data_IF_638202596613
#
_entry.id   IF_638202596613
#
_cell.length_a   1.000
_cell.length_b   1.000
_cell.length_c   1.000
_cell.angle_alpha   90.00
_cell.angle_beta   90.00
_cell.angle_gamma   90.00
#
_symmetry.space_group_name_H-M   'P 1'
#
loop_
_entity.id
_entity.type
_entity.pdbx_description
1 polymer ?
#
# COMPACT_ATOMS: atom_id res chain seq x y z
N UNK A 1 -12.76 28.60 -24.56
CA UNK A 1 -12.13 28.27 -23.63
C UNK A 1 -12.98 27.98 -22.49
N UNK A 2 -12.64 26.70 -21.87
CA UNK A 2 -13.59 25.58 -20.79
C UNK A 2 -13.72 26.81 -19.44
N UNK A 3 -14.57 27.18 -18.81
CA UNK A 3 -14.80 28.07 -17.89
C UNK A 3 -14.31 26.63 -16.70
N UNK A 4 -12.93 26.87 -16.42
CA UNK A 4 -11.87 26.33 -15.42
C UNK A 4 -12.65 26.06 -14.12
N UNK A 5 -13.57 26.74 -13.59
CA UNK A 5 -14.37 26.91 -12.18
C UNK A 5 -15.61 25.83 -12.51
N UNK A 6 -15.92 25.45 -13.96
CA UNK A 6 -16.91 23.82 -14.29
C UNK A 6 -16.00 22.39 -14.50
N UNK A 7 -14.76 22.72 -14.71
CA UNK A 7 -14.03 21.20 -15.16
C UNK A 7 -14.36 20.21 -14.17
N UNK A 8 -14.88 19.13 -14.61
CA UNK A 8 -14.83 17.75 -14.28
C UNK A 8 -14.75 16.93 -14.91
N UNK A 9 -15.02 15.39 -14.63
CA UNK A 9 -15.00 14.11 -15.68
C UNK A 9 -16.45 13.49 -14.56
N UNK A 10 -16.73 12.24 -15.81
CA UNK A 10 -17.49 11.06 -15.63
C UNK A 10 -17.30 10.23 -14.45
N UNK A 11 -17.07 10.24 -13.57
CA UNK A 11 -16.46 8.60 -12.89
C UNK A 11 -16.52 7.32 -13.69
N UNK A 12 -17.80 7.06 -14.04
CA UNK A 12 -17.98 5.79 -14.65
C UNK A 12 -18.32 5.68 -16.15
N UNK A 13 -17.53 6.89 -16.88
CA UNK A 13 -17.53 7.01 -18.54
C UNK A 13 -16.87 5.93 -18.98
N UNK A 14 -18.07 5.58 -20.19
CA UNK A 14 -17.85 3.95 -21.03
C UNK A 14 -18.61 3.30 -20.19
N UNK A 15 -18.60 2.86 -19.07
CA UNK A 15 -18.82 1.61 -18.06
C UNK A 15 -20.60 1.35 -18.16
N UNK A 16 -21.20 0.19 -18.59
CA UNK A 16 -22.52 0.09 -18.54
C UNK A 16 -23.28 -0.24 -16.86
N UNK A 17 -24.61 0.33 -16.96
CA UNK A 17 -24.94 -0.06 -15.43
C UNK A 17 -24.75 -1.31 -14.61
N UNK A 18 -24.84 -2.40 -15.36
CA UNK A 18 -24.36 -3.89 -14.80
C UNK A 18 -23.21 -4.02 -14.66
N UNK A 19 -22.34 -3.88 -15.47
CA UNK A 19 -20.74 -3.53 -15.24
C UNK A 19 -19.94 -2.77 -14.03
N UNK A 20 -20.88 -1.91 -13.51
CA UNK A 20 -20.89 -1.19 -11.81
C UNK A 20 -21.41 -2.24 -11.26
N UNK A 21 -22.49 -2.71 -11.28
CA UNK A 21 -23.18 -3.83 -10.19
C UNK A 21 -21.97 -4.93 -9.83
N UNK A 22 -21.09 -5.62 -11.34
CA UNK A 22 -20.24 -6.73 -10.79
C UNK A 22 -19.43 -5.93 -10.53
N UNK A 23 -19.12 -4.83 -10.90
CA UNK A 23 -17.61 -4.01 -10.16
C UNK A 23 -17.72 -4.12 -8.65
N UNK A 24 -18.84 -3.70 -8.13
CA UNK A 24 -18.86 -3.55 -6.56
C UNK A 24 -19.27 -5.04 -6.23
N UNK A 25 -19.90 -5.65 -6.76
CA UNK A 25 -19.95 -6.60 -6.16
C UNK A 25 -18.51 -7.78 -5.73
N UNK A 26 -17.95 -7.78 -6.65
CA UNK A 26 -16.18 -8.10 -7.10
C UNK A 26 -15.18 -7.41 -5.74
N UNK A 27 -15.51 -6.24 -6.12
CA UNK A 27 -14.81 -5.39 -4.44
C UNK A 27 -15.09 -5.48 -3.54
N UNK A 28 -16.31 -5.94 -3.08
CA UNK A 28 -17.34 -6.08 -1.70
C UNK A 28 -16.51 -7.62 -1.80
N UNK A 29 -16.73 -8.75 -2.49
CA UNK A 29 -16.16 -10.05 -1.86
C UNK A 29 -14.66 -10.05 -1.71
N UNK A 30 -13.90 -9.28 -2.55
CA UNK A 30 -12.27 -8.90 -2.33
C UNK A 30 -12.10 -8.59 -0.71
N UNK A 31 -12.81 -7.66 -0.57
CA UNK A 31 -13.03 -6.86 0.94
C UNK A 31 -13.28 -7.55 1.97
N UNK A 32 -14.06 -8.91 1.71
CA UNK A 32 -14.53 -9.56 2.65
C UNK A 32 -13.43 -10.74 2.83
N UNK A 33 -12.71 -10.86 1.85
CA UNK A 33 -11.21 -11.84 1.67
C UNK A 33 -10.42 -11.59 2.74
N UNK A 34 -10.40 -10.38 2.47
CA UNK A 34 -9.29 -9.46 3.22
C UNK A 34 -9.23 -9.28 4.78
N UNK A 35 -10.57 -9.34 4.86
CA UNK A 35 -11.36 -9.15 6.19
C UNK A 35 -11.17 -10.77 7.07
N UNK A 36 -11.79 -11.51 6.66
CA UNK A 36 -11.54 -12.70 6.53
C UNK A 36 -9.99 -13.22 7.36
N UNK A 37 -8.81 -13.02 6.61
CA UNK A 37 -7.75 -13.17 6.81
C UNK A 37 -6.71 -12.74 7.28
N UNK A 38 -7.21 -11.14 7.53
CA UNK A 38 -6.89 -10.83 8.80
C UNK A 38 -7.40 -11.06 9.86
N UNK A 39 -8.90 -11.56 10.58
CA UNK A 39 -9.13 -12.13 11.69
C UNK A 39 -8.94 -13.32 11.44
N UNK A 40 -8.45 -14.11 10.72
CA UNK A 40 -7.96 -15.37 10.99
C UNK A 40 -6.57 -15.14 11.50
N UNK A 41 -5.29 -14.20 11.36
CA UNK A 41 -4.73 -13.98 11.91
C UNK A 41 -4.61 -13.19 13.01
N UNK A 42 -5.54 -13.17 13.36
CA UNK A 42 -6.33 -12.00 14.67
C UNK A 42 -6.20 -13.15 15.69
N UNK A 43 -6.88 -14.23 15.51
CA UNK A 43 -7.07 -15.79 15.94
C UNK A 43 -5.67 -16.28 16.28
N UNK A 44 -5.12 -16.24 15.28
CA UNK A 44 -3.53 -17.19 15.46
C UNK A 44 -2.54 -16.18 17.00
N UNK A 45 -2.91 -14.99 16.44
CA UNK A 45 -2.31 -14.22 17.94
C UNK A 45 -2.79 -14.43 19.14
N UNK A 46 -4.18 -14.67 19.16
CA UNK A 46 -4.97 -15.01 20.48
C UNK A 46 -4.89 -16.42 20.78
N UNK A 47 -4.03 -17.54 20.27
CA UNK A 47 -3.34 -18.65 20.83
C UNK A 47 -2.11 -18.26 21.60
N UNK A 48 -1.78 -16.93 21.51
CA UNK A 48 -0.47 -16.72 22.35
C UNK A 48 -0.84 -15.91 23.85
N UNK A 49 0.33 -16.35 24.11
CA UNK A 49 0.20 -15.63 25.94
C UNK A 49 -0.70 -14.51 26.18
N UNK A 50 -1.47 -13.79 26.91
CA UNK A 50 -2.28 -12.68 26.91
C UNK A 50 -1.35 -11.32 27.43
N UNK A 51 -0.98 -10.83 26.88
CA UNK A 51 -0.46 -9.07 27.33
C UNK A 51 1.15 -9.10 26.75
N UNK A 52 1.77 -8.19 26.59
CA UNK A 52 3.28 -7.60 25.59
C UNK A 52 3.17 -6.36 24.89
N UNK A 53 1.45 -5.78 25.22
CA UNK A 53 1.35 -4.70 24.90
C UNK A 53 1.37 -3.27 25.53
N UNK A 54 1.79 -2.37 25.10
CA UNK A 54 1.50 -1.15 25.55
C UNK A 54 0.46 -0.21 25.98
N UNK A 55 0.03 -0.25 27.02
CA UNK A 55 -1.22 0.35 27.68
C UNK A 55 -1.79 1.64 27.72
N UNK A 56 -0.75 2.32 27.40
CA UNK A 56 -1.06 3.90 27.54
C UNK A 56 -1.34 4.41 26.02
N UNK A 57 -2.61 4.86 25.79
CA UNK A 57 -3.53 5.47 24.56
C UNK A 57 -2.21 6.80 24.46
N UNK A 58 -1.91 7.40 25.12
CA UNK A 58 -1.18 8.59 25.21
C UNK A 58 -0.07 7.93 23.99
N UNK A 59 1.02 7.59 25.07
CA UNK A 59 2.25 6.60 24.34
C UNK A 59 2.31 6.47 23.01
N UNK A 60 0.68 5.72 22.90
CA UNK A 60 0.22 4.72 21.97
C UNK A 60 0.05 5.41 20.66
N UNK A 61 -0.92 6.75 20.37
CA UNK A 61 -0.89 7.84 19.56
C UNK A 61 0.36 8.64 19.22
N UNK A 62 1.11 8.66 20.15
CA UNK A 62 2.24 9.18 19.50
C UNK A 62 3.17 8.74 18.66
N UNK A 63 3.72 7.13 18.87
CA UNK A 63 4.07 6.43 18.12
C UNK A 63 3.28 6.45 16.91
N UNK A 64 2.11 6.46 16.71
CA UNK A 64 1.69 5.79 15.54
C UNK A 64 2.12 7.37 14.51
N UNK A 65 1.68 8.60 15.42
CA UNK A 65 2.12 9.70 14.89
C UNK A 65 3.76 10.14 14.19
N UNK A 66 4.68 9.97 15.21
CA UNK A 66 6.29 10.18 15.11
C UNK A 66 6.28 8.83 13.86
N UNK A 67 5.83 7.69 14.46
CA UNK A 67 6.47 6.80 13.69
C UNK A 67 5.71 5.69 12.42
N UNK A 68 4.88 6.15 12.45
CA UNK A 68 3.67 5.45 10.96
C UNK A 68 3.50 6.21 10.29
N UNK A 69 2.82 7.70 10.83
CA UNK A 69 2.80 9.01 9.87
C UNK A 69 4.12 10.40 9.40
N UNK A 70 4.95 10.18 10.24
CA UNK A 70 6.36 10.88 10.04
C UNK A 70 7.31 10.21 9.59
N UNK A 71 6.93 8.88 9.49
CA UNK A 71 7.85 8.16 9.35
C UNK A 71 9.60 8.15 9.61
N UNK A 72 9.37 8.86 10.64
CA UNK A 72 10.89 9.01 11.60
C UNK A 72 11.95 8.06 11.94
N UNK A 73 11.47 6.44 11.65
CA UNK A 73 12.41 5.57 12.08
C UNK A 73 12.87 5.02 10.65
N UNK A 74 12.64 5.47 9.38
CA UNK A 74 13.27 5.06 7.85
C UNK A 74 13.85 6.59 7.50
N UNK A 75 13.90 7.55 7.53
CA UNK A 75 14.50 8.90 7.75
C UNK A 75 16.10 8.79 7.25
N UNK A 76 17.21 7.66 7.88
CA UNK A 76 18.23 7.18 7.74
C UNK A 76 18.71 7.21 6.15
N UNK A 77 19.51 8.30 5.77
CA UNK A 77 19.93 8.92 4.37
C UNK A 77 20.40 7.39 3.72
N UNK A 78 19.23 6.63 3.15
CA UNK A 78 19.37 5.42 2.46
C UNK A 78 18.56 5.16 1.29
N UNK A 79 19.01 4.30 0.70
CA UNK A 79 17.75 3.89 -0.37
C UNK A 79 16.76 3.51 -0.37
N UNK A 80 16.87 2.88 0.90
CA UNK A 80 15.67 1.96 1.42
C UNK A 80 14.70 2.89 1.94
N UNK A 81 15.28 4.20 2.52
CA UNK A 81 14.55 5.54 2.64
C UNK A 81 13.78 6.09 1.52
N UNK A 82 14.19 6.54 0.49
CA UNK A 82 13.44 7.08 -0.71
C UNK A 82 12.87 6.10 -0.85
N UNK A 83 13.02 4.69 -1.13
CA UNK A 83 11.92 3.73 -1.81
C UNK A 83 10.40 3.52 -0.96
N UNK A 84 10.61 3.59 0.22
CA UNK A 84 9.33 3.61 1.32
C UNK A 84 9.26 5.16 1.61
N UNK A 85 9.40 6.37 1.13
CA UNK A 85 8.94 7.50 1.02
C UNK A 85 7.89 7.58 -0.03
N UNK A 86 8.79 7.04 -1.56
CA UNK A 86 8.29 6.70 -2.96
C UNK A 86 6.93 6.20 -2.76
N UNK A 87 7.08 5.11 -2.38
CA UNK A 87 6.03 3.92 -1.93
C UNK A 87 4.51 4.34 -1.24
N UNK A 88 5.50 4.57 -0.16
CA UNK A 88 3.76 5.44 1.03
C UNK A 88 3.29 6.23 0.83
N UNK A 89 4.01 7.36 0.05
CA UNK A 89 3.18 8.59 -0.06
C UNK A 89 2.71 8.44 -1.61
N UNK A 90 3.22 7.80 -2.49
CA UNK A 90 2.21 7.13 -4.05
C UNK A 90 1.55 6.63 -3.33
N UNK A 91 1.07 5.59 -2.59
CA UNK A 91 0.14 4.82 -2.34
C UNK A 91 -0.94 5.54 -1.13
N UNK A 92 -0.60 6.17 -0.05
CA UNK A 92 -1.27 6.91 0.66
C UNK A 92 -2.41 8.13 -0.47
N UNK A 93 -1.79 8.74 -0.75
CA UNK A 93 -2.37 9.95 -1.74
C UNK A 93 -3.16 9.10 -2.86
N UNK A 94 -2.83 8.53 -3.74
CA UNK A 94 -3.85 7.40 -4.96
C UNK A 94 -5.07 7.06 -3.86
N UNK A 95 -4.67 6.19 -2.68
CA UNK A 95 -5.73 5.77 -1.69
C UNK A 95 -6.95 6.63 -1.51
N UNK A 96 -6.44 8.14 -1.05
CA UNK A 96 -7.07 9.06 -0.69
C UNK A 96 -7.70 9.72 -1.86
N UNK A 97 -6.97 9.49 -3.02
CA UNK A 97 -7.78 10.45 -4.18
C UNK A 97 -9.08 9.62 -4.41
N UNK A 98 -8.84 7.86 -4.64
CA UNK A 98 -9.94 7.28 -5.30
C UNK A 98 -10.72 7.19 -4.25
N UNK A 99 -10.58 7.23 -2.85
CA UNK A 99 -11.85 7.46 -1.65
C UNK A 99 -12.31 8.42 -2.08
N UNK A 100 -11.47 9.25 -2.36
CA UNK A 100 -12.58 11.15 -2.28
C UNK A 100 -13.35 10.84 -3.79
N UNK A 101 -13.13 10.13 -4.85
CA UNK A 101 -13.60 10.63 -6.01
C UNK A 101 -15.14 9.43 -5.65
N UNK A 102 -14.87 8.49 -4.96
CA UNK A 102 -15.91 7.57 -4.91
C UNK A 102 -17.28 8.43 -3.40
N UNK A 103 -16.32 8.80 -2.71
CA UNK A 103 -17.29 9.87 -2.09
C UNK A 103 -17.87 10.86 -2.86
N UNK A 104 -17.30 11.40 -3.39
CA UNK A 104 -17.89 12.38 -4.62
C UNK A 104 -18.46 12.00 -5.58
N UNK A 105 -18.59 10.53 -6.04
CA UNK A 105 -19.80 9.99 -7.16
C UNK A 105 -21.23 9.62 -5.98
N UNK A 106 -20.78 9.05 -4.73
CA UNK A 106 -22.09 7.64 -4.25
C UNK A 106 -22.27 8.92 -3.04
N UNK A 107 -21.47 10.09 -2.30
CA UNK A 107 -21.83 10.77 -1.18
C UNK A 107 -22.35 12.16 -1.28
N UNK A 108 -22.90 12.81 -0.74
CA UNK A 108 -23.82 13.87 -0.58
C UNK A 108 -23.66 15.53 -1.08
N UNK A 109 -22.09 15.05 -1.06
CA UNK A 109 -21.52 16.35 -1.45
C UNK A 109 -21.11 16.53 -2.63
N UNK A 110 -21.54 17.70 -3.40
CA UNK A 110 -20.96 17.85 -4.93
C UNK A 110 -19.85 18.57 -4.69
N UNK A 111 -18.28 18.05 -4.87
CA UNK A 111 -17.39 19.18 -4.76
C UNK A 111 -16.22 18.49 -5.46
N UNK A 112 -16.66 17.94 -6.40
CA UNK A 112 -15.25 17.32 -7.48
C UNK A 112 -15.71 17.81 -8.91
N UNK A 113 -15.34 19.56 -8.67
CA UNK A 113 -15.25 20.10 -10.29
C UNK A 113 -14.47 21.54 -9.90
N UNK A 114 -13.78 22.05 -10.62
CA UNK A 114 -13.16 23.45 -10.99
C UNK A 114 -11.92 23.06 -10.82
N UNK A 115 -11.46 24.02 -9.84
CA UNK A 115 -9.94 24.00 -9.42
C UNK A 115 -9.56 22.84 -8.07
N UNK A 116 -10.48 22.51 -7.24
CA UNK A 116 -10.20 21.42 -7.08
C UNK A 116 -9.87 20.32 -7.51
N UNK A 117 -10.99 20.03 -8.81
CA UNK A 117 -10.73 18.60 -9.51
C UNK A 117 -9.24 18.79 -10.19
N UNK A 118 -8.89 19.89 -10.90
CA UNK A 118 -7.47 20.21 -11.26
C UNK A 118 -6.12 19.84 -10.71
N UNK A 119 -6.26 20.65 -9.26
CA UNK A 119 -5.07 20.11 -7.95
C UNK A 119 -5.55 18.84 -7.72
N UNK A 120 -6.35 17.96 -7.62
CA UNK A 120 -6.48 16.30 -7.70
C UNK A 120 -5.91 15.67 -8.49
N UNK A 121 -6.19 16.31 -10.11
CA UNK A 121 -5.75 15.50 -11.16
C UNK A 121 -4.66 15.42 -10.90
N UNK A 122 -3.68 16.57 -10.65
CA UNK A 122 -2.36 16.63 -10.63
C UNK A 122 -1.67 16.30 -9.63
N UNK A 123 -2.26 16.51 -8.40
CA UNK A 123 -1.86 15.08 -7.45
C UNK A 123 -1.63 13.60 -7.89
N UNK A 124 -2.56 13.26 -8.15
CA UNK A 124 -3.03 11.92 -8.49
C UNK A 124 -1.74 11.45 -9.47
N UNK A 125 -1.26 12.76 -10.73
CA UNK A 125 -0.19 12.30 -11.32
C UNK A 125 0.90 12.46 -10.93
N UNK A 126 1.24 13.44 -9.75
CA UNK A 126 2.61 13.39 -9.26
C UNK A 126 2.62 12.70 -8.23
N UNK A 127 1.85 11.81 -7.73
CA UNK A 127 1.97 10.67 -7.07
C UNK A 127 1.96 9.16 -7.21
N UNK A 128 1.58 9.11 -8.60
CA UNK A 128 1.12 8.35 -9.19
C UNK A 128 2.80 7.91 -10.12
N UNK A 129 3.49 8.97 -10.28
CA UNK A 129 4.83 8.53 -10.87
C UNK A 129 5.63 8.38 -10.11
N UNK A 130 5.69 8.68 -8.43
CA UNK A 130 6.39 8.48 -7.89
C UNK A 130 6.19 7.24 -7.24
N UNK A 131 4.88 6.49 -7.36
CA UNK A 131 4.61 5.43 -6.76
C UNK A 131 5.33 4.68 -8.20
N UNK A 132 5.05 4.58 -9.68
CA UNK A 132 5.76 3.83 -10.33
C UNK A 132 7.62 3.79 -10.23
N UNK A 133 8.09 4.93 -10.07
CA UNK A 133 9.26 5.24 -9.80
C UNK A 133 9.78 4.02 -8.54
N UNK A 134 9.04 4.33 -7.37
CA UNK A 134 9.48 3.60 -5.86
C UNK A 134 9.57 2.05 -6.66
N UNK A 135 8.53 1.73 -7.35
CA UNK A 135 8.45 0.02 -7.44
C UNK A 135 9.43 -0.02 -8.43
N UNK A 136 9.74 0.67 -9.27
CA UNK A 136 10.90 0.22 -10.47
C UNK A 136 12.18 0.17 -9.74
N UNK A 137 12.31 1.52 -8.96
CA UNK A 137 13.87 1.22 -8.02
C UNK A 137 13.82 0.17 -7.21
N UNK A 138 12.74 -0.43 -6.28
CA UNK A 138 12.47 -1.38 -5.21
C UNK A 138 12.81 -2.53 -6.08
N UNK A 139 12.44 -2.88 -7.48
CA UNK A 139 12.44 -3.76 -7.97
C UNK A 139 14.39 -3.78 -8.67
N UNK A 140 14.72 -2.76 -9.44
CA UNK A 140 15.76 -2.75 -9.38
C UNK A 140 17.18 -2.66 -8.05
N UNK A 141 16.65 -2.72 -6.82
CA UNK A 141 17.60 -2.87 -5.73
C UNK A 141 17.60 -4.25 -5.24
N UNK A 142 16.00 -5.03 -5.82
CA UNK A 142 16.13 -6.58 -5.74
C UNK A 142 17.02 -7.28 -6.75
N UNK A 143 17.37 -6.52 -7.69
CA UNK A 143 17.58 -7.43 -8.59
C UNK A 143 19.35 -7.38 -8.77
N UNK A 144 19.96 -5.98 -8.61
CA UNK A 144 21.38 -5.99 -8.67
C UNK A 144 21.76 -5.45 -6.99
N UNK A 145 21.36 -4.97 -6.36
CA UNK A 145 21.84 -4.46 -4.70
C UNK A 145 21.56 -5.30 -4.32
N UNK A 146 21.89 -6.62 -4.05
CA UNK A 146 21.17 -7.53 -2.85
C UNK A 146 22.08 -7.39 -1.96
N UNK A 147 21.85 -7.46 -1.27
CA UNK A 147 22.08 -7.45 0.20
C UNK A 147 22.14 -8.68 0.58
N UNK A 148 22.96 -9.50 1.31
CA UNK A 148 22.60 -10.50 1.94
C UNK A 148 21.79 -11.30 2.81
N UNK A 149 21.87 -9.80 3.71
CA UNK A 149 21.00 -9.63 4.62
C UNK A 149 19.23 -9.39 4.10
N UNK A 150 19.09 -9.06 3.28
CA UNK A 150 17.56 -9.16 2.19
C UNK A 150 16.74 -10.59 1.80
N UNK A 151 15.55 -10.60 1.95
CA UNK A 151 14.37 -11.73 1.81
C UNK A 151 14.84 -12.18 0.48
N UNK A 152 14.53 -13.23 0.07
CA UNK A 152 14.82 -14.17 -1.43
C UNK A 152 13.28 -14.34 -1.83
N UNK A 153 12.58 -14.32 -1.16
CA UNK A 153 10.80 -14.59 -1.63
C UNK A 153 10.43 -14.08 -2.82
N UNK A 154 10.02 -15.52 -3.93
CA UNK A 154 9.51 -14.99 -4.93
C UNK A 154 8.40 -14.35 -5.24
N UNK A 155 7.01 -14.57 -4.06
CA UNK A 155 6.04 -13.58 -3.75
C UNK A 155 6.58 -11.78 -3.79
N UNK A 156 7.79 -11.47 -3.40
CA UNK A 156 7.88 -10.17 -3.21
C UNK A 156 8.12 -9.81 -4.72
N UNK A 157 8.59 -10.61 -5.47
CA UNK A 157 8.57 -9.43 -6.94
C UNK A 157 7.15 -9.78 -7.44
N UNK A 158 6.65 -11.07 -7.19
CA UNK A 158 4.92 -11.04 -7.98
C UNK A 158 4.60 -9.63 -7.03
N UNK A 159 4.45 -9.12 -5.80
CA UNK A 159 3.35 -7.70 -5.10
C UNK A 159 4.59 -6.48 -6.00
N UNK A 160 5.41 -6.95 -6.46
CA UNK A 160 6.09 -5.13 -6.78
C UNK A 160 5.59 -5.39 -8.18
N UNK A 161 5.36 -6.63 -8.98
CA UNK A 161 5.10 -6.11 -10.10
C UNK A 161 3.28 -5.99 -10.07
N UNK A 162 2.38 -6.47 -9.23
CA UNK A 162 1.26 -6.19 -8.87
C UNK A 162 0.92 -4.94 -8.72
N UNK A 163 2.01 -4.26 -7.85
CA UNK A 163 1.83 -2.56 -7.18
C UNK A 163 2.11 -2.10 -9.11
N UNK A 164 3.13 -2.32 -9.55
CA UNK A 164 3.71 -1.70 -10.76
C UNK A 164 1.88 -1.71 -11.32
N UNK A 165 2.06 -2.75 -12.24
CA UNK A 165 0.69 -2.73 -13.09
C UNK A 165 -0.53 -1.98 -12.65
N UNK A 166 -0.62 -2.10 -11.23
CA UNK A 166 -1.69 -0.96 -10.96
C UNK A 166 -1.20 0.08 -11.07
N UNK A 167 -0.50 0.90 -11.10
CA UNK A 167 0.50 2.57 -11.52
C UNK A 167 0.15 2.36 -13.42
N UNK A 168 0.47 1.28 -13.46
CA UNK A 168 0.71 1.61 -15.01
C UNK A 168 -0.74 1.74 -15.36
N UNK A 169 -1.45 0.51 -15.29
CA UNK A 169 -2.98 0.59 -15.79
C UNK A 169 -3.85 1.97 -15.25
N UNK A 170 -3.44 2.46 -14.27
CA UNK A 170 -4.27 3.68 -13.96
C UNK A 170 -4.03 4.56 -14.57
N UNK A 171 -2.63 4.87 -15.14
CA UNK A 171 -2.55 5.77 -16.23
C UNK A 171 -2.96 5.74 -17.73
N UNK A 172 -3.01 3.87 -18.05
CA UNK A 172 -3.61 4.06 -18.97
C UNK A 172 -5.08 3.86 -18.97
N UNK A 173 -6.03 3.51 -18.26
CA UNK A 173 -7.29 4.06 -18.05
C UNK A 173 -7.67 5.78 -17.84
N UNK A 174 -6.62 6.30 -17.36
CA UNK A 174 -6.59 7.79 -17.81
C UNK A 174 -6.77 8.62 -18.69
N UNK A 175 -5.46 8.26 -19.37
CA UNK A 175 -4.84 8.79 -20.76
C UNK A 175 -6.49 7.96 -21.91
N UNK A 176 -6.31 7.09 -21.67
CA UNK A 176 -7.78 6.51 -22.60
C UNK A 176 -8.97 7.06 -22.69
N UNK A 177 -9.65 7.46 -21.28
CA UNK A 177 -10.37 8.42 -21.10
C UNK A 177 -10.26 10.00 -21.65
N UNK A 178 -8.86 10.30 -21.34
CA UNK A 178 -8.78 11.73 -21.95
C UNK A 178 -9.13 11.75 -23.28
N UNK A 179 -8.52 10.89 -23.92
CA UNK A 179 -8.45 10.47 -25.86
C UNK A 179 -9.92 10.63 -25.94
N UNK A 180 -10.46 9.65 -25.64
CA UNK A 180 -12.18 9.09 -26.14
C UNK A 180 -12.70 10.32 -26.00
N UNK A 181 -12.83 10.89 -24.26
CA UNK A 181 -13.75 12.10 -24.33
C UNK A 181 -13.37 13.83 -25.43
N UNK A 182 -12.11 13.74 -25.45
CA UNK A 182 -11.47 15.10 -26.28
C UNK A 182 -10.93 15.83 -25.01
N UNK A 183 -10.67 15.58 -24.03
CA UNK A 183 -10.38 16.91 -22.58
C UNK A 183 -10.17 18.05 -23.74
N UNK A 184 -10.46 19.23 -23.47
CA UNK A 184 -9.30 20.04 -23.86
C UNK A 184 -8.28 20.91 -23.31
N UNK A 185 -7.39 21.17 -23.80
CA UNK A 185 -5.89 20.84 -23.53
C UNK A 185 -5.83 22.17 -22.44
N UNK A 186 -6.63 23.25 -22.10
CA UNK A 186 -6.55 23.68 -20.55
C UNK A 186 -6.49 22.81 -19.24
N UNK A 187 -7.58 21.90 -19.62
CA UNK A 187 -8.00 20.99 -18.21
C UNK A 187 -7.04 19.95 -19.01
N UNK A 188 -6.43 19.78 -19.80
CA UNK A 188 -5.96 18.36 -20.49
C UNK A 188 -4.34 17.98 -19.24
N UNK A 189 -3.75 19.17 -19.48
CA UNK A 189 -2.33 19.24 -19.09
C UNK A 189 -2.02 19.46 -17.39
N UNK A 190 -3.17 19.48 -16.57
CA UNK A 190 -3.48 18.97 -14.95
C UNK A 190 -2.83 17.39 -14.82
N UNK A 191 -3.12 16.29 -16.23
CA UNK A 191 -3.35 15.40 -16.19
C UNK A 191 -1.83 14.76 -17.05
N UNK A 192 -0.56 15.02 -16.41
CA UNK A 192 0.48 15.33 -17.63
C UNK A 192 0.78 13.91 -18.03
N UNK A 193 1.15 12.94 -17.69
CA UNK A 193 1.53 11.58 -17.66
C UNK A 193 0.57 11.32 -19.09
N UNK A 194 -0.94 11.44 -18.54
CA UNK A 194 -2.40 11.17 -19.34
C UNK A 194 -2.29 11.65 -20.35
N UNK A 195 -2.50 13.22 -20.72
CA UNK A 195 -1.73 14.04 -21.86
C UNK A 195 -0.67 13.76 -22.49
N UNK A 196 0.39 13.54 -22.16
CA UNK A 196 1.69 12.58 -22.51
C UNK A 196 1.35 11.38 -23.61
N UNK A 197 0.71 10.58 -22.85
CA UNK A 197 0.13 9.27 -23.29
C UNK A 197 -0.45 9.11 -24.40
N UNK A 198 -1.38 10.31 -23.93
CA UNK A 198 -2.38 10.51 -25.56
C UNK A 198 -1.82 11.08 -26.96
N UNK A 199 -1.32 12.36 -26.25
CA UNK A 199 -0.56 13.16 -27.85
C UNK A 199 0.46 12.56 -28.87
N UNK A 200 1.19 11.23 -27.56
CA UNK A 200 2.27 10.55 -28.25
C UNK A 200 1.72 9.33 -28.55
N UNK A 201 1.33 8.40 -28.28
CA UNK A 201 1.02 7.05 -28.10
C UNK A 201 -0.67 6.70 -28.84
N UNK A 202 -1.60 7.48 -28.86
CA UNK A 202 -2.83 7.01 -28.75
C UNK A 202 -3.27 8.46 -30.17
N UNK A 203 -2.40 8.98 -30.49
CA UNK A 203 -2.84 9.71 -32.11
C UNK A 203 -2.82 9.16 -33.29
N UNK A 204 -3.44 9.03 -33.91
CA UNK A 204 -4.56 8.27 -34.71
C UNK A 204 -5.22 7.05 -34.95
N UNK A 205 -5.60 6.89 -33.58
CA UNK A 205 -6.42 5.85 -33.12
C UNK A 205 -7.56 6.10 -33.19
N UNK A 206 -8.84 5.80 -33.84
CA UNK A 206 -10.30 6.13 -33.92
C UNK A 206 -10.52 6.09 -32.47
N UNK A 207 -11.97 6.71 -32.10
CA UNK A 207 -12.44 7.28 -31.17
C UNK A 207 -13.16 5.85 -30.37
N UNK A 208 -14.09 5.16 -31.53
CA UNK A 208 -14.21 4.13 -30.85
C UNK A 208 -13.67 2.60 -30.42
N UNK A 209 -12.14 3.08 -31.56
CA UNK A 209 -11.09 1.66 -30.75
C UNK A 209 -10.58 2.79 -29.47
N UNK A 210 -10.37 3.74 -29.45
CA UNK A 210 -10.11 3.86 -27.89
C UNK A 210 -11.16 3.89 -26.46
N UNK A 211 -11.82 3.84 -26.55
CA UNK A 211 -13.10 3.43 -26.39
C UNK A 211 -13.10 1.92 -25.82
N UNK A 212 -12.94 1.43 -26.63
CA UNK A 212 -12.78 -0.60 -26.35
C UNK A 212 -11.68 -0.62 -25.88
N UNK A 213 -10.60 0.04 -26.17
CA UNK A 213 -8.99 0.11 -25.15
C UNK A 213 -9.53 0.40 -23.64
N UNK A 214 -10.06 1.66 -23.41
CA UNK A 214 -10.36 1.65 -22.35
C UNK A 214 -11.45 1.07 -21.62
N UNK A 215 -12.03 -0.11 -22.09
CA UNK A 215 -13.09 -0.54 -21.27
C UNK A 215 -12.23 -2.05 -20.76
N UNK A 216 -11.23 -2.22 -22.01
CA UNK A 216 -10.41 -3.44 -21.35
C UNK A 216 -9.61 -2.65 -20.34
N UNK A 217 -8.93 -1.75 -20.48
CA UNK A 217 -7.62 -1.09 -19.36
C UNK A 217 -8.82 -1.20 -17.77
N UNK A 218 -9.58 -0.38 -18.17
CA UNK A 218 -10.87 -0.40 -16.76
C UNK A 218 -10.95 -1.67 -16.11
N UNK A 219 -11.09 -2.81 -16.79
CA UNK A 219 -11.55 -4.12 -16.02
C UNK A 219 -10.34 -4.95 -15.74
N UNK A 220 -9.21 -4.60 -16.28
CA UNK A 220 -7.85 -4.97 -16.35
C UNK A 220 -7.78 -4.26 -15.08
N UNK A 221 -7.73 -3.40 -15.00
CA UNK A 221 -7.11 -2.36 -13.66
C UNK A 221 -8.04 -2.84 -12.11
N UNK A 222 -9.54 -2.49 -12.57
CA UNK A 222 -10.07 -3.02 -11.38
C UNK A 222 -10.25 -5.03 -11.04
N UNK A 223 -10.14 -5.88 -11.66
CA UNK A 223 -9.38 -6.87 -11.30
C UNK A 223 -8.23 -6.91 -10.81
N UNK A 224 -7.25 -6.50 -11.17
CA UNK A 224 -5.85 -6.16 -10.39
C UNK A 224 -6.22 -5.04 -9.03
N UNK A 225 -7.08 -4.84 -8.66
CA UNK A 225 -7.28 -4.20 -7.58
C UNK A 225 -8.22 -5.03 -6.75
N UNK A 226 -8.72 -5.89 -7.52
CA UNK A 226 -9.55 -6.85 -6.28
C UNK A 226 -8.58 -7.83 -5.74
N UNK A 227 -7.57 -8.35 -6.69
CA UNK A 227 -6.78 -9.24 -6.73
C UNK A 227 -5.56 -8.52 -5.40
N UNK A 228 -5.35 -7.44 -5.58
CA UNK A 228 -4.58 -6.88 -4.56
C UNK A 228 -4.85 -6.64 -2.86
N UNK A 229 -6.23 -6.33 -3.11
CA UNK A 229 -7.07 -6.81 -1.40
C UNK A 229 -7.27 -7.69 -1.43
N UNK A 230 -7.24 -9.16 -1.80
CA UNK A 230 -7.49 -9.74 -1.20
C UNK A 230 -6.21 -10.99 -0.96
N UNK A 231 -5.19 -10.35 -1.54
CA UNK A 231 -3.51 -10.86 -1.44
C UNK A 231 -3.05 -10.05 -0.26
N UNK A 232 -3.62 -8.76 0.18
CA UNK A 232 -2.51 -8.18 1.26
C UNK A 232 -2.08 -9.02 2.56
N UNK A 233 -3.47 -9.76 3.08
CA UNK A 233 -2.34 -10.55 4.37
C UNK A 233 -1.38 -11.88 3.48
N UNK A 234 -1.38 -12.19 2.81
CA UNK A 234 -0.32 -13.55 2.65
C UNK A 234 0.64 -13.09 1.56
N UNK A 235 0.58 -11.86 1.54
CA UNK A 235 1.80 -10.93 1.01
C UNK A 235 2.31 -10.24 2.12
N UNK A 236 3.54 -9.70 1.76
CA UNK A 236 4.50 -8.78 2.75
C UNK A 236 3.56 -7.77 2.71
N UNK A 237 2.49 -7.53 1.91
CA UNK A 237 1.79 -6.07 2.04
C UNK A 237 1.13 -5.76 3.32
N UNK A 238 0.92 -7.46 3.93
CA UNK A 238 0.51 -7.19 5.40
C UNK A 238 1.08 -5.79 6.51
N UNK A 239 2.55 -5.88 6.29
CA UNK A 239 2.89 -4.69 7.25
C UNK A 239 2.35 -3.41 7.22
N UNK A 240 1.48 -3.01 6.59
CA UNK A 240 0.47 -1.70 6.14
C UNK A 240 -0.32 -1.56 7.38
N UNK A 241 -0.74 -2.80 7.67
CA UNK A 241 -1.45 -3.08 9.37
C UNK A 241 -0.39 -3.72 10.12
N UNK A 242 0.27 -4.36 9.84
CA UNK A 242 1.35 -5.16 11.09
C UNK A 242 2.25 -4.12 12.06
N UNK A 243 2.76 -3.70 11.01
CA UNK A 243 4.25 -2.68 11.57
C UNK A 243 3.77 -1.43 12.53
N UNK A 244 2.66 -0.47 11.78
CA UNK A 244 1.75 1.17 12.39
C UNK A 244 1.24 0.22 14.07
N UNK A 245 0.74 -1.20 13.66
CA UNK A 245 0.04 -1.47 14.95
C UNK A 245 1.25 -2.47 16.32
N UNK A 246 2.76 -2.84 15.65
CA UNK A 246 3.78 -3.49 16.56
C UNK A 246 4.38 -1.92 17.06
N UNK A 247 4.78 -1.16 16.50
CA UNK A 247 5.40 0.57 16.70
C UNK A 247 4.62 1.01 18.04
N UNK A 248 3.27 1.36 17.44
CA UNK A 248 2.57 1.64 18.31
C UNK A 248 2.67 0.82 19.56
N UNK A 249 1.89 -0.65 19.89
CA UNK A 249 1.84 -1.51 20.60
C UNK A 249 3.10 -1.95 21.29
N UNK A 250 4.12 -1.91 20.93
CA UNK A 250 5.26 -2.42 21.67
C UNK A 250 6.19 -1.77 22.87
N UNK A 251 6.46 -2.99 24.12
CA UNK A 251 6.56 -2.29 25.38
C UNK A 251 7.90 -1.83 25.53
N UNK A 252 7.84 -0.53 26.15
CA UNK A 252 9.30 -0.14 26.59
C UNK A 252 10.11 -0.57 27.36
N UNK A 253 11.14 -1.01 26.89
CA UNK A 253 12.51 -1.84 27.59
C UNK A 253 13.66 -1.11 26.90
N UNK A 254 14.99 -0.98 27.68
CA UNK A 254 16.03 -0.81 27.36
C UNK A 254 16.77 -1.95 26.34
N UNK A 255 17.58 -1.44 25.21
CA UNK A 255 18.13 -2.42 24.67
C UNK A 255 19.10 -3.36 25.03
N UNK A 256 18.78 -4.46 24.68
CA UNK A 256 19.54 -5.93 25.37
C UNK A 256 19.22 -6.10 26.56
N UNK A 257 17.80 -5.64 27.19
CA UNK A 257 17.41 -6.07 28.78
C UNK A 257 16.63 -7.84 28.11
N UNK A 258 17.42 -8.14 29.05
CA UNK A 258 16.63 -9.88 28.32
C UNK A 258 15.26 -10.17 29.52
N UNK A 259 14.52 -10.90 29.46
CA UNK A 259 13.13 -11.13 30.44
C UNK A 259 13.94 -12.32 31.39
N UNK A 260 14.15 -12.17 32.60
CA UNK A 260 14.55 -13.28 33.83
C UNK A 260 13.97 -14.48 33.12
N UNK A 261 14.25 -15.24 33.58
CA UNK A 261 13.95 -16.80 33.94
C UNK A 261 13.24 -17.04 35.06
N UNK A 262 12.29 -17.95 35.24
CA UNK A 262 11.70 -18.01 37.13
C UNK A 262 12.86 -19.38 36.84
N UNK A 263 13.59 -19.96 37.89
CA UNK A 263 14.52 -20.88 37.79
C UNK A 263 13.68 -22.10 38.33
N UNK A 264 12.34 -21.63 39.34
CA UNK A 264 11.61 -22.83 39.74
C UNK A 264 10.31 -23.32 38.51
N UNK A 265 10.51 -22.21 37.77
CA UNK A 265 9.49 -22.78 36.38
C UNK A 265 10.35 -23.78 35.89
N UNK A 266 11.81 -23.43 35.95
CA UNK A 266 12.56 -24.65 34.88
C UNK A 266 13.12 -25.40 35.68
N UNK A 267 12.77 -25.63 36.82
CA UNK A 267 13.23 -27.03 37.57
C UNK A 267 11.82 -27.61 38.02
N UNK A 268 10.67 -27.43 37.43
CA UNK A 268 9.52 -28.39 37.06
C UNK A 268 8.87 -28.25 36.28
N UNK A 269 9.58 -27.88 34.80
CA UNK A 269 9.06 -27.76 33.81
C UNK A 269 10.17 -28.38 33.06
N UNK A 270 11.48 -28.18 33.03
CA UNK A 270 12.53 -28.60 32.51
C UNK A 270 12.92 -27.42 31.24
N UNK A 271 11.92 -26.93 31.34
CA UNK A 271 11.96 -26.05 29.93
C UNK A 271 12.34 -24.47 30.29
N UNK A 272 13.27 -23.95 28.97
CA UNK A 272 14.11 -22.82 28.86
C UNK A 272 13.86 -21.73 27.94
N UNK A 273 12.84 -20.79 28.29
CA UNK A 273 12.33 -19.94 27.00
C UNK A 273 11.36 -20.25 26.28
N UNK A 274 11.28 -19.99 24.94
CA UNK A 274 10.12 -20.18 23.76
C UNK A 274 10.21 -21.74 23.14
N UNK A 275 9.32 -22.60 23.38
CA UNK A 275 9.29 -24.03 22.64
C UNK A 275 8.51 -24.07 21.40
N UNK A 276 7.23 -23.44 22.01
CA UNK A 276 5.61 -23.86 21.00
C UNK A 276 5.16 -22.15 20.54
N UNK A 277 4.48 -21.81 20.00
CA UNK A 277 3.53 -20.56 19.52
C UNK A 277 3.11 -20.26 20.37
N UNK A 278 2.09 -21.01 21.19
CA UNK A 278 1.43 -20.90 22.22
C UNK A 278 2.51 -19.95 23.39
N UNK A 279 3.69 -19.98 23.30
CA UNK A 279 4.75 -19.73 24.78
C UNK A 279 4.49 -18.14 24.35
N UNK A 280 4.31 -17.62 22.97
CA UNK A 280 4.74 -16.19 22.91
C UNK A 280 3.66 -15.37 23.26
N UNK A 281 3.64 -14.28 23.52
CA UNK A 281 2.80 -13.26 23.84
C UNK A 281 1.81 -12.71 23.09
N UNK A 282 0.82 -12.16 22.65
CA UNK A 282 0.36 -11.87 21.53
C UNK A 282 0.74 -10.48 21.11
N UNK A 283 1.60 -9.91 21.58
CA UNK A 283 2.24 -8.68 21.15
C UNK A 283 3.59 -9.05 20.37
N UNK A 284 4.61 -10.08 21.04
CA UNK A 284 5.57 -10.91 20.05
C UNK A 284 4.88 -11.52 18.51
N UNK A 285 3.91 -11.94 18.81
CA UNK A 285 3.59 -12.98 17.61
C UNK A 285 3.06 -11.71 16.52
N UNK A 286 2.68 -10.30 17.20
CA UNK A 286 2.21 -9.56 15.98
C UNK A 286 3.34 -9.14 15.64
N UNK A 287 4.95 -8.91 16.29
CA UNK A 287 5.63 -8.31 15.57
C UNK A 287 6.60 -9.13 15.04
N UNK A 288 6.27 -10.58 14.84
CA UNK A 288 6.96 -11.59 13.82
C UNK A 288 5.92 -11.01 12.47
N UNK A 289 5.17 -11.42 12.43
CA UNK A 289 3.92 -10.66 11.20
C UNK A 289 4.31 -9.32 10.87
N UNK A 290 5.16 -8.75 11.96
CA UNK A 290 5.78 -7.03 11.02
C UNK A 290 6.86 -7.41 10.36
N UNK A 291 7.51 -8.65 10.31
CA UNK A 291 8.76 -8.70 9.44
C UNK A 291 8.85 -8.39 8.09
N UNK A 292 9.54 -7.61 7.77
CA UNK A 292 9.41 -7.51 6.12
C UNK A 292 10.99 -8.07 5.71
N UNK A 293 12.02 -8.76 6.04
CA UNK A 293 12.82 -9.17 5.44
C UNK A 293 14.10 -8.52 5.07
N UNK A 294 13.99 -6.86 5.69
CA UNK A 294 14.13 -5.95 5.24
C UNK A 294 16.36 -5.73 5.84
N UNK A 295 16.71 -6.95 6.27
CA UNK A 295 18.09 -7.06 6.78
C UNK A 295 18.50 -6.11 8.19
N UNK A 296 17.60 -5.11 8.36
CA UNK A 296 17.99 -4.45 9.27
C UNK A 296 18.49 -5.13 10.80
N UNK A 297 17.62 -6.09 11.08
CA UNK A 297 18.36 -6.81 12.08
C UNK A 297 19.50 -7.33 11.96
N UNK A 298 20.21 -7.54 10.94
CA UNK A 298 21.15 -8.50 10.89
C UNK A 298 22.54 -7.15 10.77
N UNK A 299 22.15 -5.80 9.52
CA UNK A 299 22.63 -4.62 10.44
C UNK A 299 23.23 -4.13 10.94
N UNK A 300 22.61 -4.46 11.79
CA UNK A 300 22.16 -3.74 13.46
C UNK A 300 22.58 -5.01 14.50
N UNK A 301 22.99 -6.33 14.06
CA UNK A 301 23.77 -7.13 14.83
C UNK A 301 24.84 -6.98 14.80
N UNK A 302 25.32 -6.78 16.18
CA UNK A 302 27.34 -6.82 16.38
C UNK A 302 27.87 -7.69 16.09
N UNK A 303 27.11 -9.53 16.40
CA UNK A 303 27.92 -10.41 15.97
C UNK A 303 27.94 -10.41 14.17
N UNK A 304 27.13 -9.89 13.88
CA UNK A 304 27.35 -9.88 12.09
C UNK A 304 28.45 -8.97 12.20
N UNK A 305 28.64 -7.65 12.62
CA UNK A 305 29.75 -6.38 12.37
C UNK A 305 31.17 -7.06 12.93
N UNK A 306 31.29 -8.31 14.00
CA UNK A 306 32.69 -9.31 13.97
C UNK A 306 33.47 -10.26 13.01
N UNK A 307 32.92 -10.33 11.96
CA UNK A 307 32.75 -11.87 10.98
C UNK A 307 32.45 -12.95 11.38
#
# INVERSE_FOLDING_TARGET
>A
MTDINNATREVFGNIAPWMRVVFFIMIAASIAVLVWQVAARVLLWRKGQQGGFERDWRVWSRRLVEYALAQKRVHKKSLGALLHMLLFSGFVVLTIGTTLLAIAYDGPYYFHHGWYYLIYELTMDVFGVAFITGCLLAMYRRAFQRKPSLGHNRSDWWLLGLLLSLGVTGFAVEALRMYYTQVQPDVAHWSIVGWLIDVTLLRGIDVGRAQTMHLAAWWVHAILVAAFFATIPVNRFLHVITGPLNIAGRPERPMGALVPLKMEEVEQTGRTGVHELSDFNRQQLLSLDSCMECGRCEDACPATATG
#
